data_IF_236908662490
#
_entry.id   IF_236908662490
#
_cell.length_a   1.000
_cell.length_b   1.000
_cell.length_c   1.000
_cell.angle_alpha   90.00
_cell.angle_beta   90.00
_cell.angle_gamma   90.00
#
_symmetry.space_group_name_H-M   'P 1'
#
loop_
_entity.id
_entity.type
_entity.pdbx_description
1 polymer ?
#
# COMPACT_ATOMS: atom_id res chain seq x y z
N UNK A 1 4.20 27.29 10.62
CA UNK A 1 3.15 26.44 9.96
C UNK A 1 3.40 25.47 10.62
N UNK A 2 3.23 23.87 11.40
CA UNK A 2 3.95 22.48 11.87
C UNK A 2 3.28 21.98 10.45
N UNK A 3 4.27 21.14 9.91
CA UNK A 3 3.42 20.24 8.78
C UNK A 3 4.06 18.92 9.13
N UNK A 4 2.77 17.95 8.67
CA UNK A 4 3.28 16.75 9.07
C UNK A 4 3.45 15.70 8.17
N UNK A 5 4.74 14.90 8.58
CA UNK A 5 5.18 13.85 7.73
C UNK A 5 5.31 12.62 7.92
N UNK A 6 4.68 11.76 7.27
CA UNK A 6 4.42 10.20 7.52
C UNK A 6 5.59 9.62 6.11
N UNK A 7 5.52 8.31 6.05
CA UNK A 7 6.44 7.62 5.42
C UNK A 7 5.86 5.82 5.74
N UNK A 8 5.43 5.29 4.68
CA UNK A 8 5.38 3.56 4.78
C UNK A 8 6.38 2.89 3.78
N UNK A 9 6.73 1.74 3.93
CA UNK A 9 7.58 1.06 3.28
C UNK A 9 6.44 0.58 2.27
N UNK A 10 7.32 0.07 1.19
CA UNK A 10 6.80 -0.70 0.30
C UNK A 10 6.63 -2.49 0.44
N UNK A 11 6.50 -3.40 -0.36
CA UNK A 11 6.29 -4.73 -0.25
C UNK A 11 6.99 -5.86 -1.20
N UNK A 12 6.96 -6.84 -0.61
CA UNK A 12 6.91 -8.10 -1.30
C UNK A 12 6.03 -9.37 -0.80
N UNK A 13 5.33 -10.07 -1.58
CA UNK A 13 4.86 -11.10 -1.44
C UNK A 13 5.30 -12.05 -1.53
N UNK A 14 5.78 -12.94 -0.54
CA UNK A 14 6.73 -13.92 -0.58
C UNK A 14 5.63 -15.67 -1.12
N UNK A 15 4.44 -15.77 -0.66
CA UNK A 15 3.79 -16.53 -0.36
C UNK A 15 2.13 -16.38 -0.21
N UNK A 16 0.91 -17.12 -1.14
CA UNK A 16 0.04 -16.50 -1.14
C UNK A 16 -0.61 -15.97 -1.94
N UNK A 17 0.10 -14.92 -2.50
CA UNK A 17 -0.64 -14.37 -3.89
C UNK A 17 -1.71 -14.65 -4.72
N UNK A 18 -2.78 -14.07 -4.66
CA UNK A 18 -4.07 -14.80 -5.30
C UNK A 18 -4.96 -15.78 -4.06
N UNK A 19 -4.16 -16.23 -3.36
CA UNK A 19 -4.85 -17.47 -2.94
C UNK A 19 -5.32 -16.65 -1.40
N UNK A 20 -4.64 -15.54 -1.05
CA UNK A 20 -5.35 -14.77 0.20
C UNK A 20 -7.39 -14.47 -0.40
N UNK A 21 -7.25 -14.07 -1.54
CA UNK A 21 -8.74 -13.75 -2.25
C UNK A 21 -9.83 -14.69 -1.86
N UNK A 22 -9.16 -15.69 -1.60
CA UNK A 22 -9.71 -17.34 -0.99
C UNK A 22 -9.92 -17.69 0.14
N UNK A 23 -9.34 -16.29 0.61
CA UNK A 23 -9.09 -16.35 2.40
C UNK A 23 -8.32 -16.95 2.86
N UNK A 24 -6.83 -18.04 1.89
CA UNK A 24 -5.57 -18.36 2.21
C UNK A 24 -4.98 -17.38 3.08
N UNK A 25 -3.69 -17.65 3.45
CA UNK A 25 -2.99 -16.88 4.40
C UNK A 25 -1.92 -16.42 3.24
N UNK A 26 -1.51 -15.16 3.02
CA UNK A 26 -0.38 -14.54 2.45
C UNK A 26 0.96 -14.43 3.49
N UNK A 27 2.25 -14.52 3.19
CA UNK A 27 2.93 -13.92 3.79
C UNK A 27 3.58 -13.05 3.05
N UNK A 28 4.06 -11.64 3.70
CA UNK A 28 4.61 -10.75 3.01
C UNK A 28 5.47 -9.96 3.47
N UNK A 29 6.62 -9.44 3.11
CA UNK A 29 7.87 -8.32 3.87
C UNK A 29 7.51 -7.43 3.65
N UNK A 30 7.76 -6.13 4.53
CA UNK A 30 8.09 -5.04 4.05
C UNK A 30 9.43 -4.70 3.68
N UNK A 31 9.54 -3.80 2.32
CA UNK A 31 10.58 -3.44 2.31
C UNK A 31 10.79 -2.08 2.19
N UNK A 32 12.63 -1.53 2.32
CA UNK A 32 13.03 -0.66 2.91
C UNK A 32 12.76 0.66 1.74
N UNK A 33 12.11 0.39 1.26
CA UNK A 33 11.93 1.49 -0.39
C UNK A 33 10.02 2.55 0.02
N UNK A 34 10.71 3.41 0.26
CA UNK A 34 9.71 4.01 0.89
C UNK A 34 8.78 5.38 0.30
N UNK A 35 7.55 5.15 0.04
CA UNK A 35 6.63 6.44 -0.23
C UNK A 35 6.50 7.67 1.18
N UNK A 36 6.76 8.62 0.76
CA UNK A 36 6.79 9.86 2.09
C UNK A 36 5.38 10.81 1.56
N UNK A 37 4.50 11.22 2.30
CA UNK A 37 3.72 12.35 2.30
C UNK A 37 4.14 13.54 3.51
N UNK A 38 3.71 14.96 2.80
CA UNK A 38 3.74 15.85 3.45
C UNK A 38 2.68 16.83 3.29
N UNK A 39 1.82 16.51 4.48
CA UNK A 39 0.66 17.85 4.52
C UNK A 39 1.10 18.72 5.33
N UNK A 40 0.85 20.21 5.16
CA UNK A 40 0.81 21.51 5.84
C UNK A 40 -0.69 22.06 5.11
N UNK A 41 -0.82 22.74 6.65
CA UNK A 41 -2.11 23.68 6.20
C UNK A 41 -1.45 25.14 5.66
N UNK A 42 -1.66 25.57 4.87
CA UNK A 42 -1.51 26.96 4.21
C UNK A 42 -2.64 28.30 4.26
N UNK A 43 -2.15 29.44 4.04
CA UNK A 43 -2.94 30.32 3.32
C UNK A 43 -2.43 30.79 1.90
N UNK A 44 -4.10 30.27 1.79
CA UNK A 44 -4.44 30.01 0.19
C UNK A 44 -5.73 30.27 0.08
N UNK A 45 -6.47 30.77 -0.99
CA UNK A 45 -7.53 30.29 -1.46
C UNK A 45 -7.89 28.84 -1.81
N UNK A 46 -7.22 28.08 -2.15
CA UNK A 46 -7.46 26.35 -2.44
C UNK A 46 -6.17 25.54 -2.00
N UNK A 47 -6.53 24.58 -1.67
CA UNK A 47 -6.00 22.98 -1.34
C UNK A 47 -5.18 22.79 -2.49
N UNK A 48 -3.94 22.48 -2.38
CA UNK A 48 -2.34 21.88 -4.11
C UNK A 48 -2.31 20.85 -3.48
N UNK A 49 -2.20 19.67 -4.37
CA UNK A 49 -1.25 18.23 -4.40
C UNK A 49 -0.31 18.84 -5.14
N UNK A 50 0.94 18.08 -5.02
CA UNK A 50 2.11 17.65 -5.88
C UNK A 50 2.50 16.18 -6.19
N UNK A 51 3.15 15.59 -6.67
CA UNK A 51 3.86 14.43 -6.81
C UNK A 51 4.93 14.79 -7.60
N UNK A 52 5.95 15.36 -7.34
CA UNK A 52 7.30 15.26 -8.17
C UNK A 52 7.87 13.68 -8.16
N UNK A 53 8.54 14.15 -9.55
CA UNK A 53 9.12 12.40 -10.19
C UNK A 53 8.01 11.51 -10.16
N UNK A 54 6.81 11.62 -9.93
CA UNK A 54 5.47 10.84 -10.91
C UNK A 54 5.04 12.20 -12.10
N UNK A 55 4.36 13.08 -11.15
CA UNK A 55 3.74 14.07 -12.35
C UNK A 55 3.94 15.38 -12.36
N UNK A 56 4.02 15.54 -13.40
CA UNK A 56 3.77 17.37 -13.48
C UNK A 56 2.70 17.99 -13.12
N UNK A 57 1.55 17.89 -13.51
CA UNK A 57 0.38 18.29 -13.03
C UNK A 57 0.17 18.19 -11.36
N UNK A 58 -0.31 19.73 -11.03
CA UNK A 58 -0.74 19.76 -10.11
C UNK A 58 -2.08 19.53 -9.71
N UNK A 59 -2.23 19.17 -8.57
CA UNK A 59 -4.31 19.00 -8.16
C UNK A 59 -4.26 20.18 -7.57
N UNK A 60 -5.40 20.76 -7.34
CA UNK A 60 -6.08 21.71 -6.92
C UNK A 60 -7.37 21.56 -6.55
N UNK A 61 -7.92 22.14 -5.48
CA UNK A 61 -9.51 21.46 -4.87
C UNK A 61 -9.87 22.55 -3.76
N UNK A 62 -11.01 22.74 -3.52
CA UNK A 62 -11.49 23.22 -2.27
C UNK A 62 -12.37 22.41 -1.42
N UNK A 63 -12.55 22.01 -0.19
CA UNK A 63 -13.51 21.62 0.76
C UNK A 63 -14.19 22.74 1.13
N UNK A 64 -15.68 22.03 1.05
CA UNK A 64 -16.64 22.51 1.96
C UNK A 64 -17.42 21.58 3.03
N UNK A 65 -17.21 21.25 3.60
CA UNK A 65 -17.67 20.20 4.90
C UNK A 65 -16.93 19.28 4.20
N UNK A 66 -17.40 18.19 3.92
CA UNK A 66 -17.77 16.81 3.52
C UNK A 66 -17.15 16.78 1.81
N UNK A 67 -17.38 17.86 1.59
CA UNK A 67 -17.26 17.47 -0.41
C UNK A 67 -15.96 18.27 -0.75
N UNK A 68 -15.43 17.29 -1.52
CA UNK A 68 -14.48 17.84 -1.94
C UNK A 68 -14.45 18.51 -3.41
N UNK A 69 -14.08 19.51 -4.23
CA UNK A 69 -14.68 19.89 -5.07
C UNK A 69 -12.92 20.02 -6.18
N UNK A 70 -12.41 19.44 -6.75
CA UNK A 70 -11.74 19.21 -7.55
C UNK A 70 -11.54 20.45 -8.68
N UNK A 71 -10.28 21.16 -8.89
CA UNK A 71 -10.28 22.83 -9.54
C UNK A 71 -9.90 21.89 -11.27
N UNK A 72 -8.49 21.33 -10.32
CA UNK A 72 -7.67 20.44 -11.49
C UNK A 72 -7.56 19.22 -11.00
N UNK A 73 -6.82 18.75 -11.51
CA UNK A 73 -6.13 16.91 -11.37
C UNK A 73 -7.11 15.92 -10.48
N UNK A 74 -8.15 16.48 -11.14
CA UNK A 74 -9.00 14.85 -9.97
C UNK A 74 -8.59 13.69 -10.55
N UNK A 75 -8.38 13.02 -11.77
CA UNK A 75 -8.21 11.85 -12.10
C UNK A 75 -7.05 11.76 -11.81
N UNK A 76 -5.60 12.44 -12.01
CA UNK A 76 -4.38 12.00 -11.44
C UNK A 76 -4.32 11.83 -9.93
N UNK A 77 -4.88 12.46 -9.42
CA UNK A 77 -5.13 12.54 -7.47
C UNK A 77 -6.11 11.62 -6.83
N UNK A 78 -6.30 10.51 -7.60
CA UNK A 78 -7.84 9.40 -7.20
C UNK A 78 -7.40 9.14 -5.90
N UNK A 79 -6.57 8.89 -5.80
CA UNK A 79 -5.72 7.95 -4.21
C UNK A 79 -6.13 9.15 -3.14
N UNK A 80 -5.39 10.37 -3.66
CA UNK A 80 -6.55 11.51 -2.59
C UNK A 80 -7.53 12.09 -2.41
N UNK A 81 -8.57 12.19 -3.47
CA UNK A 81 -9.59 11.81 -3.29
C UNK A 81 -10.01 11.22 -2.57
N UNK A 82 -10.29 10.09 -2.76
CA UNK A 82 -10.43 8.87 -1.84
C UNK A 82 -9.69 8.99 -0.25
N UNK A 83 -8.51 9.54 0.26
CA UNK A 83 -8.78 9.12 1.39
C UNK A 83 -9.38 10.61 1.85
N UNK A 84 -9.05 11.98 1.06
CA UNK A 84 -10.17 12.86 1.71
C UNK A 84 -11.28 12.59 2.28
N UNK A 85 -12.23 11.89 0.94
CA UNK A 85 -13.36 11.17 1.48
C UNK A 85 -13.60 10.25 2.47
N UNK A 86 -12.47 9.75 2.39
CA UNK A 86 -12.81 8.41 3.66
C UNK A 86 -12.29 9.24 5.21
N UNK A 87 -11.05 9.62 5.57
CA UNK A 87 -10.76 10.23 6.37
C UNK A 87 -11.26 11.36 6.90
N UNK A 88 -12.02 12.71 5.81
CA UNK A 88 -12.21 13.55 6.06
C UNK A 88 -11.12 14.49 5.58
N UNK A 89 -11.19 15.69 5.88
CA UNK A 89 -10.13 17.06 6.02
C UNK A 89 -10.57 17.44 7.56
N UNK A 90 -9.40 17.71 8.41
CA UNK A 90 -9.32 18.66 9.55
C UNK A 90 -10.09 20.10 8.66
N UNK A 91 -10.80 20.56 9.69
CA UNK A 91 -11.35 22.42 9.73
C UNK A 91 -10.35 22.97 9.59
N UNK A 92 -8.95 22.48 9.10
CA UNK A 92 -7.98 23.57 9.53
C UNK A 92 -7.67 24.56 7.76
N UNK A 93 -8.36 24.55 7.42
CA UNK A 93 -8.00 25.35 6.22
C UNK A 93 -7.42 24.47 5.09
N UNK A 94 -7.06 25.02 3.60
CA UNK A 94 -6.26 24.83 2.70
C UNK A 94 -5.24 24.25 3.14
N UNK A 95 -5.10 23.11 2.06
CA UNK A 95 -3.65 22.15 2.40
C UNK A 95 -3.09 21.81 1.36
N UNK A 96 -1.54 22.13 1.57
CA UNK A 96 -0.77 21.33 0.34
C UNK A 96 -0.03 19.84 1.07
N UNK A 97 -0.01 19.28 -0.19
CA UNK A 97 -0.11 17.73 -0.12
C UNK A 97 1.18 17.76 -1.04
N UNK A 98 2.44 17.05 -0.81
CA UNK A 98 3.23 16.45 -1.33
C UNK A 98 3.09 15.08 -1.43
N UNK A 99 3.46 14.25 -2.45
CA UNK A 99 3.27 12.58 -2.56
C UNK A 99 4.60 12.39 -3.12
N UNK A 100 5.75 11.59 -2.42
CA UNK A 100 7.01 11.32 -2.88
C UNK A 100 7.08 9.44 -2.88
N UNK A 101 6.65 9.37 -4.08
CA UNK A 101 7.32 7.95 -4.68
C UNK A 101 8.62 7.61 -5.42
N UNK A 102 9.68 8.97 -5.68
CA UNK A 102 10.56 8.01 -6.02
C UNK A 102 11.12 7.25 -5.78
N UNK A 103 11.28 6.63 -4.59
CA UNK A 103 12.09 5.35 -4.45
C UNK A 103 11.35 4.32 -5.35
N UNK A 104 10.42 3.83 -5.67
CA UNK A 104 9.47 2.87 -6.25
C UNK A 104 9.98 2.77 -7.73
N UNK A 105 10.96 3.76 -8.48
CA UNK A 105 11.24 3.96 -9.75
C UNK A 105 12.43 3.46 -10.29
N UNK A 106 13.04 2.67 -11.05
CA UNK A 106 14.32 2.70 -11.45
C UNK A 106 15.24 4.24 -11.51
N UNK A 107 16.11 3.97 -11.22
CA UNK A 107 16.86 5.44 -11.76
C UNK A 107 17.50 6.07 -12.64
N UNK A 108 17.41 4.83 -13.30
CA UNK A 108 17.84 4.75 -14.99
C UNK A 108 16.87 4.97 -15.70
N UNK A 109 15.59 3.96 -15.74
CA UNK A 109 15.29 3.25 -16.61
C UNK A 109 13.34 4.31 -16.18
N UNK A 110 13.43 5.19 -15.29
CA UNK A 110 12.50 5.81 -14.69
C UNK A 110 11.25 4.30 -14.42
N UNK A 111 11.22 3.25 -14.93
CA UNK A 111 10.24 1.76 -14.80
C UNK A 111 9.82 1.87 -13.55
N UNK A 112 8.23 1.66 -13.23
CA UNK A 112 7.84 1.18 -11.60
C UNK A 112 8.64 -0.25 -11.39
N UNK A 113 8.88 -0.21 -10.20
CA UNK A 113 9.98 -1.54 -9.87
C UNK A 113 8.79 -2.86 -9.41
N UNK A 114 7.87 -2.24 -9.17
CA UNK A 114 6.55 -3.31 -8.46
C UNK A 114 6.37 -4.02 -7.17
N UNK A 115 7.07 -2.56 -6.58
CA UNK A 115 7.13 -2.38 -4.61
C UNK A 115 5.94 -2.20 -4.30
N UNK A 116 4.65 -2.10 -4.65
CA UNK A 116 3.45 -1.56 -4.03
C UNK A 116 3.59 -0.50 -3.27
N UNK A 117 3.99 0.63 -4.82
CA UNK A 117 4.07 2.21 -4.42
C UNK A 117 2.62 2.51 -4.11
N UNK A 118 1.45 2.14 -5.02
CA UNK A 118 0.40 2.87 -4.04
C UNK A 118 -0.16 2.33 -3.21
N UNK A 119 0.23 1.33 -2.45
CA UNK A 119 -0.38 0.80 -0.85
C UNK A 119 0.55 1.61 0.11
N UNK A 120 1.44 1.56 -0.28
CA UNK A 120 2.72 2.52 0.39
C UNK A 120 2.12 3.96 1.01
N UNK A 121 2.04 4.60 -0.37
CA UNK A 121 0.94 5.66 -0.11
C UNK A 121 -0.34 6.39 0.25
N UNK A 122 -1.24 5.17 -0.03
CA UNK A 122 -2.12 5.04 0.93
C UNK A 122 -1.89 5.14 2.18
N UNK A 123 -0.79 4.52 2.80
CA UNK A 123 -0.44 4.36 4.26
C UNK A 123 -0.14 5.77 5.24
N UNK A 124 0.70 6.15 3.88
CA UNK A 124 1.33 7.49 4.57
C UNK A 124 0.61 8.58 4.50
N UNK A 125 -0.48 8.37 3.30
CA UNK A 125 -1.41 9.65 3.36
C UNK A 125 -2.50 9.80 4.46
N UNK A 126 -3.00 8.82 4.52
CA UNK A 126 -3.68 8.56 6.24
C UNK A 126 -3.13 8.71 7.36
N UNK A 127 -1.94 8.35 7.09
CA UNK A 127 -1.64 8.93 8.73
C UNK A 127 -0.96 10.26 8.66
N UNK A 128 -0.38 11.09 7.40
CA UNK A 128 -0.37 12.43 7.98
C UNK A 128 -1.57 13.43 7.46
N UNK A 129 -2.73 12.63 6.88
CA UNK A 129 -4.03 13.42 7.41
C UNK A 129 -4.48 13.18 8.43
N UNK A 130 -4.99 12.17 8.99
CA UNK A 130 -5.19 11.68 10.54
C UNK A 130 -4.12 12.13 11.95
N UNK A 131 -2.81 12.35 11.47
CA UNK A 131 -2.17 12.35 12.39
C UNK A 131 -1.85 10.91 13.39
N UNK A 132 -1.80 9.59 12.94
CA UNK A 132 -2.50 8.26 13.82
C UNK A 132 -1.27 7.68 13.24
N UNK A 133 -0.68 6.68 13.82
CA UNK A 133 -0.36 5.58 13.28
C UNK A 133 -1.23 4.30 13.20
N UNK A 134 -2.43 4.67 14.33
CA UNK A 134 -3.56 3.44 14.17
C UNK A 134 -4.15 3.76 12.57
N UNK A 135 -3.86 2.99 11.48
CA UNK A 135 -4.45 3.36 10.12
C UNK A 135 -4.96 2.46 9.08
N UNK A 136 -4.79 1.34 9.63
CA UNK A 136 -4.96 -0.25 9.13
C UNK A 136 -6.22 -0.05 8.18
N UNK A 137 -7.28 -0.09 9.07
CA UNK A 137 -8.69 0.30 8.11
C UNK A 137 -8.90 1.07 7.37
N UNK A 138 -8.55 2.24 7.50
CA UNK A 138 -8.74 3.54 6.80
C UNK A 138 -7.94 3.86 5.33
N UNK A 139 -6.45 2.88 5.75
CA UNK A 139 -5.92 2.66 4.65
C UNK A 139 -6.13 1.94 3.42
N UNK A 140 -7.14 0.28 4.16
CA UNK A 140 -7.42 -0.61 3.55
C UNK A 140 -8.56 -0.01 2.52
N UNK A 141 -9.68 1.19 3.49
CA UNK A 141 -10.62 1.61 2.76
C UNK A 141 -10.47 2.58 1.48
N UNK A 142 -9.47 3.66 1.68
CA UNK A 142 -8.97 4.29 1.00
C UNK A 142 -8.03 3.64 -0.64
N UNK A 143 -7.60 2.37 -0.13
CA UNK A 143 -6.53 1.63 -1.16
C UNK A 143 -7.63 0.92 -2.34
N UNK A 144 -8.46 0.59 -1.51
CA UNK A 144 -10.04 -0.10 -1.93
C UNK A 144 -10.83 0.64 -2.92
N UNK A 145 -11.21 1.31 -2.82
CA UNK A 145 -11.42 2.46 -3.14
C UNK A 145 -10.84 2.93 -4.51
N UNK A 146 -9.43 3.34 -4.11
CA UNK A 146 -8.82 3.49 -5.24
C UNK A 146 -8.41 2.37 -6.46
N UNK A 147 -8.87 1.39 -6.15
CA UNK A 147 -8.39 0.25 -6.88
C UNK A 147 -9.88 -0.39 -7.29
N UNK A 148 -10.95 0.21 -7.29
CA UNK A 148 -12.07 0.30 -7.61
C UNK A 148 -12.70 -0.52 -7.38
N UNK A 149 -12.73 -1.46 -5.63
CA UNK A 149 -13.45 -1.94 -4.88
C UNK A 149 -12.55 -3.47 -4.85
N UNK A 150 -11.60 -3.95 -5.51
CA UNK A 150 -11.20 -5.13 -5.55
C UNK A 150 -9.55 -4.76 -4.22
N UNK A 151 -8.95 -6.05 -4.54
CA UNK A 151 -7.65 -5.74 -3.24
C UNK A 151 -7.85 -6.76 -2.55
N UNK A 152 -7.04 -7.45 -1.73
CA UNK A 152 -6.86 -8.19 -0.45
C UNK A 152 -6.29 -7.39 0.63
N UNK A 153 -5.21 -6.39 0.19
CA UNK A 153 -5.22 -5.49 1.53
C UNK A 153 -3.58 -6.25 2.29
N UNK A 154 -3.38 -6.87 1.25
CA UNK A 154 -2.02 -7.39 2.21
C UNK A 154 -0.95 -6.60 2.04
N UNK A 155 -1.15 -5.95 0.94
CA UNK A 155 0.20 -4.64 0.29
C UNK A 155 -0.13 -3.60 1.43
N UNK A 156 -1.19 -3.13 2.03
CA UNK A 156 -1.95 -2.09 2.93
C UNK A 156 -1.16 -2.32 4.53
N UNK A 157 -1.62 -3.96 5.04
CA UNK A 157 -1.24 -4.25 6.32
C UNK A 157 0.68 -4.78 6.17
N UNK A 158 1.16 -4.63 5.22
CA UNK A 158 2.57 -5.21 5.30
C UNK A 158 3.50 -3.70 5.33
N UNK A 159 2.79 -2.42 4.49
CA UNK A 159 2.76 -1.09 4.71
C UNK A 159 2.51 -0.61 6.24
N UNK A 160 1.98 -1.04 7.12
CA UNK A 160 1.45 -0.54 7.95
C UNK A 160 1.97 -0.94 9.38
N UNK A 161 2.18 -2.50 9.24
CA UNK A 161 2.89 -3.39 10.51
C UNK A 161 4.59 -3.26 10.27
N UNK A 162 5.12 -3.33 9.07
CA UNK A 162 6.20 -3.43 8.78
C UNK A 162 6.46 -4.94 8.95
N UNK A 163 7.94 -4.85 8.98
CA UNK A 163 8.93 -6.42 8.69
C UNK A 163 8.01 -7.78 7.92
N UNK A 164 8.22 -8.75 8.30
CA UNK A 164 7.01 -9.58 7.92
C UNK A 164 6.07 -10.02 8.70
N UNK A 165 4.98 -10.47 8.22
CA UNK A 165 3.94 -10.47 8.40
C UNK A 165 3.21 -11.65 7.48
N UNK A 166 2.50 -12.73 8.44
CA UNK A 166 1.34 -13.14 7.52
C UNK A 166 0.06 -12.59 7.66
N UNK A 167 -0.56 -12.74 6.82
CA UNK A 167 -2.09 -11.91 6.18
C UNK A 167 -3.30 -12.72 5.76
N UNK A 168 -4.40 -12.18 6.37
CA UNK A 168 -5.67 -13.07 6.48
C UNK A 168 -6.57 -12.08 6.02
N UNK A 169 -7.12 -11.94 4.66
CA UNK A 169 -8.12 -11.21 4.15
C UNK A 169 -9.50 -11.19 5.09
N UNK A 170 -9.83 -12.41 5.55
CA UNK A 170 -11.11 -12.11 6.57
C UNK A 170 -10.78 -11.83 7.73
N UNK A 171 -11.39 -11.01 8.46
CA UNK A 171 -11.01 -10.46 9.57
C UNK A 171 -9.92 -9.29 9.74
N UNK A 172 -8.84 -9.68 8.70
CA UNK A 172 -7.68 -8.53 8.31
C UNK A 172 -6.92 -8.99 9.33
N UNK A 173 -6.73 -10.30 9.70
CA UNK A 173 -5.45 -11.02 10.56
C UNK A 173 -4.22 -10.42 10.27
N UNK A 174 -3.40 -10.01 10.91
CA UNK A 174 -1.95 -9.59 10.96
C UNK A 174 -1.19 -10.29 12.06
N UNK A 175 -0.14 -11.36 11.90
CA UNK A 175 0.20 -11.84 12.52
C UNK A 175 1.87 -11.52 11.91
N UNK A 176 2.52 -10.93 12.98
CA UNK A 176 3.84 -10.82 12.63
C UNK A 176 4.51 -12.06 12.87
N UNK A 177 5.87 -12.02 11.81
CA UNK A 177 6.47 -13.56 11.65
C UNK A 177 7.79 -12.77 11.64
N UNK A 178 9.26 -13.78 12.33
CA UNK A 178 10.25 -13.68 12.51
C UNK A 178 11.00 -14.38 11.30
N UNK A 179 11.96 -13.60 10.76
CA UNK A 179 12.79 -13.73 9.53
C UNK A 179 14.06 -15.39 9.92
N UNK A 180 13.97 -16.51 9.42
CA UNK A 180 14.44 -17.76 9.46
C UNK A 180 15.72 -17.08 9.49
N UNK A 181 16.72 -18.13 10.99
CA UNK A 181 18.17 -17.46 10.89
C UNK A 181 18.82 -18.16 9.57
N UNK A 182 18.80 -19.11 9.27
CA UNK A 182 19.68 -19.54 7.85
C UNK A 182 19.01 -19.20 6.85
N UNK A 183 18.01 -18.37 6.80
CA UNK A 183 17.23 -17.76 5.28
C UNK A 183 17.47 -16.60 4.95
N UNK A 184 18.75 -16.40 3.51
CA UNK A 184 19.29 -15.17 2.66
C UNK A 184 18.50 -15.10 1.56
N UNK A 185 17.91 -14.09 1.15
CA UNK A 185 17.02 -13.17 -0.48
C UNK A 185 17.77 -12.26 -1.00
N UNK A 186 17.34 -12.51 -2.65
CA UNK A 186 18.06 -11.61 -3.27
C UNK A 186 16.53 -11.46 -3.80
N UNK A 187 16.16 -10.09 -3.83
CA UNK A 187 15.22 -9.42 -4.96
C UNK A 187 15.85 -9.14 -6.12
N UNK A 188 15.35 -9.68 -7.02
CA UNK A 188 16.40 -9.22 -8.43
C UNK A 188 14.56 -8.76 -9.96
N UNK A 189 14.44 -7.75 -9.60
CA UNK A 189 13.82 -6.80 -10.53
C UNK A 189 14.00 -7.50 -12.23
N UNK A 190 12.82 -7.95 -12.74
CA UNK A 190 13.08 -8.24 -14.03
C UNK A 190 12.89 -7.36 -15.26
N UNK A 191 12.94 -6.42 -14.96
CA UNK A 191 12.54 -4.77 -15.88
C UNK A 191 11.03 -4.62 -16.29
N UNK A 192 10.12 -5.80 -15.98
CA UNK A 192 8.93 -5.77 -16.44
C UNK A 192 7.71 -5.83 -15.05
N UNK A 193 7.38 -4.58 -15.24
CA UNK A 193 6.49 -4.34 -13.87
C UNK A 193 4.97 -5.52 -14.65
N UNK A 194 4.54 -5.83 -13.25
CA UNK A 194 3.08 -6.72 -13.70
C UNK A 194 2.12 -6.09 -13.20
N UNK A 195 1.36 -5.91 -13.79
CA UNK A 195 -0.55 -5.56 -13.78
C UNK A 195 -0.90 -6.67 -13.30
N UNK A 196 -1.49 -6.60 -11.73
CA UNK A 196 -2.19 -7.28 -10.85
C UNK A 196 -3.62 -7.33 -11.52
N UNK A 197 -4.23 -6.81 -12.14
CA UNK A 197 -5.13 -6.64 -12.82
C UNK A 197 -5.52 -7.66 -14.18
N UNK A 198 -4.51 -7.47 -14.87
CA UNK A 198 -4.98 -8.36 -16.01
C UNK A 198 -4.20 -9.77 -15.25
N UNK A 199 -3.81 -9.57 -14.57
CA UNK A 199 -3.47 -11.14 -14.61
C UNK A 199 -4.63 -12.07 -13.47
N UNK A 200 -5.26 -11.30 -12.92
CA UNK A 200 -6.79 -11.73 -12.16
C UNK A 200 -7.82 -12.26 -12.86
N UNK A 201 -8.06 -11.25 -14.37
CA UNK A 201 -9.22 -11.69 -15.25
C UNK A 201 -8.59 -13.64 -15.91
N UNK A 202 -7.21 -13.67 -15.74
CA UNK A 202 -7.02 -14.91 -16.35
C UNK A 202 -7.10 -16.42 -15.27
N UNK A 203 -7.25 -16.01 -13.81
CA UNK A 203 -7.86 -16.84 -13.00
C UNK A 203 -9.37 -17.15 -12.63
N UNK A 204 -10.22 -16.70 -13.57
CA UNK A 204 -11.52 -16.97 -13.79
C UNK A 204 -12.07 -18.41 -15.00
N UNK A 205 -12.59 -19.10 -14.30
CA UNK A 205 -13.28 -20.53 -15.04
C UNK A 205 -13.46 -21.75 -14.32
N UNK A 206 -13.95 -22.52 -14.93
CA UNK A 206 -14.73 -23.85 -13.83
C UNK A 206 -12.98 -24.71 -14.03
N UNK A 207 -12.51 -25.02 -15.18
CA UNK A 207 -10.88 -25.68 -14.97
C UNK A 207 -9.55 -25.25 -14.11
N UNK A 208 -9.98 -23.74 -13.30
CA UNK A 208 -8.96 -23.25 -12.42
C UNK A 208 -9.39 -23.13 -10.64
N UNK A 209 -10.77 -23.51 -11.06
CA UNK A 209 -11.08 -24.13 -9.41
C UNK A 209 -10.70 -24.74 -8.78
N UNK A 210 -9.74 -26.54 -9.19
CA UNK A 210 -8.81 -26.60 -8.63
C UNK A 210 -7.64 -26.75 -8.23
N UNK A 211 -6.96 -25.59 -9.70
CA UNK A 211 -5.77 -24.83 -9.14
C UNK A 211 -5.74 -23.78 -8.32
N UNK A 212 -7.00 -23.15 -7.89
CA UNK A 212 -7.09 -22.40 -6.60
C UNK A 212 -6.87 -22.78 -5.76
N UNK A 213 -7.68 -24.13 -5.42
CA UNK A 213 -7.60 -25.19 -3.68
C UNK A 213 -6.78 -25.66 -3.57
N UNK A 214 -5.14 -25.96 -5.23
CA UNK A 214 -4.10 -26.75 -4.82
C UNK A 214 -3.41 -25.03 -4.43
N UNK A 215 -3.42 -24.16 -4.90
CA UNK A 215 -2.62 -22.48 -4.49
C UNK A 215 -3.13 -22.41 -2.93
N UNK A 216 -4.16 -22.12 -2.67
CA UNK A 216 -4.66 -22.21 -1.40
C UNK A 216 -4.04 -23.37 -0.60
N UNK A 217 -4.30 -24.15 -0.34
CA UNK A 217 -3.79 -25.20 0.57
C UNK A 217 -1.82 -25.18 0.55
N UNK A 218 -1.23 -24.85 -0.55
CA UNK A 218 0.17 -24.61 -1.21
C UNK A 218 0.72 -23.54 0.44
N UNK A 219 -0.31 -21.93 0.16
CA UNK A 219 -0.34 -21.29 0.41
C UNK A 219 -0.32 -21.42 2.03
N UNK A 220 -1.22 -21.96 2.49
CA UNK A 220 -1.41 -22.25 4.17
C UNK A 220 -0.34 -23.59 4.51
N UNK A 221 0.24 -24.43 4.04
CA UNK A 221 1.15 -25.22 4.27
C UNK A 221 2.69 -24.64 4.66
N UNK A 222 2.69 -23.45 3.13
CA UNK A 222 3.73 -22.33 3.69
C UNK A 222 3.80 -21.66 4.18
N UNK A 223 2.74 -20.90 4.38
CA UNK A 223 2.52 -20.03 5.92
C UNK A 223 2.74 -20.85 7.05
N UNK A 224 2.33 -22.35 7.31
CA UNK A 224 2.98 -23.29 8.48
C UNK A 224 3.98 -23.17 8.64
N UNK A 225 4.90 -22.83 7.62
CA UNK A 225 6.20 -23.13 7.91
C UNK A 225 7.13 -22.03 8.17
N UNK A 226 6.69 -21.08 7.51
CA UNK A 226 6.70 -19.78 8.30
C UNK A 226 7.38 -19.55 9.78
N UNK A 227 5.60 -20.10 10.25
CA UNK A 227 5.59 -20.21 11.82
C UNK A 227 6.37 -20.52 12.55
N UNK A 228 6.58 -21.82 12.05
CA UNK A 228 7.43 -22.80 12.67
C UNK A 228 9.01 -22.99 12.48
N UNK A 229 9.53 -21.85 11.72
CA UNK A 229 10.98 -22.04 11.21
C UNK A 229 11.47 -21.05 12.22
N UNK A 230 12.94 -21.55 12.88
CA UNK A 230 13.50 -21.25 13.58
C UNK A 230 13.76 -19.57 13.38
N UNK A 231 13.55 -18.62 14.32
CA UNK A 231 13.92 -17.46 14.25
C UNK A 231 15.17 -16.65 14.91
N UNK A 232 15.92 -16.20 13.96
CA UNK A 232 16.92 -14.76 14.26
C UNK A 232 16.66 -14.81 15.99
N UNK A 233 17.12 -14.83 16.92
CA UNK A 233 17.28 -14.18 17.62
C UNK A 233 17.11 -12.73 17.50
N UNK A 234 16.69 -11.81 17.21
CA UNK A 234 16.61 -10.13 17.03
C UNK A 234 17.67 -9.49 18.32
N UNK A 235 19.16 -9.84 17.88
CA UNK A 235 19.95 -8.97 18.89
C UNK A 235 20.52 -7.86 17.23
N UNK A 236 19.75 -7.51 16.74
CA UNK A 236 19.44 -5.88 16.22
C UNK A 236 18.95 -5.21 16.92
N UNK A 237 20.10 -4.22 17.81
CA UNK A 237 19.85 -2.63 18.34
C UNK A 237 19.76 -1.68 17.39
#
# INVERSE_FOLDING_TARGET
>A
MTGVVASAPGKVVLSGEYAVLDGAPAVCMAVDCRAKVRVRTVDADCSRVSAPGYSTVQGRFVSEGASINWLQGADEFKLVDAALRTVGQAETGPLSIELDTRAFYDATSREKIGLGSSAALAVALVAALTESTDVLDDARRVHRLFQGGSGSGVDIAAGVTGGLIEYRMNGAEVLTLRWPCDLAYRLIWTGVPASTGSKLGQLQGASRRQSRKALAEAATGMAAAWRSAPAVLAELR
#
